data_IF_766673167293
#
_entry.id   IF_766673167293
#
_cell.length_a   1.000
_cell.length_b   1.000
_cell.length_c   1.000
_cell.angle_alpha   90.00
_cell.angle_beta   90.00
_cell.angle_gamma   90.00
#
_symmetry.space_group_name_H-M   'P 1'
#
loop_
_entity.id
_entity.type
_entity.pdbx_description
1 polymer ?
#
# COMPACT_ATOMS: atom_id res chain seq x y z
N UNK A 1 -11.52 -15.55 -17.87
CA UNK A 1 -11.27 -13.92 -17.52
C UNK A 1 -11.53 -14.02 -16.40
N UNK A 2 -10.51 -12.54 -15.84
CA UNK A 2 -10.81 -12.36 -14.50
C UNK A 2 -11.53 -10.97 -14.81
N UNK A 3 -12.25 -10.24 -13.69
CA UNK A 3 -12.76 -8.85 -13.42
C UNK A 3 -12.25 -8.62 -12.33
N UNK A 4 -11.51 -7.11 -12.58
CA UNK A 4 -11.16 -6.47 -11.71
C UNK A 4 -12.03 -5.60 -10.29
N UNK A 5 -11.50 -6.23 -9.16
CA UNK A 5 -12.24 -5.14 -8.03
C UNK A 5 -12.56 -4.12 -8.02
N UNK A 6 -11.65 -3.32 -8.44
CA UNK A 6 -11.92 -1.78 -8.85
C UNK A 6 -12.57 -1.38 -9.83
N UNK A 7 -12.50 -1.05 -11.06
CA UNK A 7 -13.47 -1.20 -12.19
C UNK A 7 -14.07 -1.77 -12.67
N UNK A 8 -14.16 -3.33 -12.60
CA UNK A 8 -15.09 -4.32 -13.15
C UNK A 8 -14.78 -4.74 -14.24
N UNK A 9 -13.80 -4.16 -14.83
CA UNK A 9 -13.53 -4.54 -16.02
C UNK A 9 -12.96 -6.22 -16.41
N UNK A 10 -13.73 -6.80 -17.14
CA UNK A 10 -12.89 -7.89 -17.67
C UNK A 10 -11.40 -7.85 -18.51
N UNK A 11 -10.64 -8.80 -17.72
CA UNK A 11 -9.24 -8.49 -18.53
C UNK A 11 -8.16 -10.04 -18.37
N UNK A 12 -8.08 -10.62 -19.44
CA UNK A 12 -7.22 -11.67 -20.46
C UNK A 12 -6.01 -11.84 -19.33
N UNK A 13 -5.66 -10.60 -19.34
CA UNK A 13 -4.11 -10.30 -18.36
C UNK A 13 -4.40 -9.95 -17.20
N UNK A 14 -5.00 -10.24 -16.23
CA UNK A 14 -5.58 -9.41 -14.98
C UNK A 14 -4.50 -10.30 -13.88
N UNK A 15 -3.93 -9.20 -13.41
CA UNK A 15 -3.08 -9.51 -12.25
C UNK A 15 -4.08 -10.24 -10.91
N UNK A 16 -3.67 -11.38 -9.95
CA UNK A 16 -3.82 -11.66 -8.92
C UNK A 16 -3.04 -10.77 -7.73
N UNK A 17 -3.05 -10.44 -6.88
CA UNK A 17 -2.03 -9.90 -6.00
C UNK A 17 -2.62 -10.50 -4.39
N UNK A 18 -1.83 -10.89 -3.85
CA UNK A 18 -2.13 -11.85 -2.47
C UNK A 18 -0.87 -11.09 -1.09
N UNK A 19 -1.56 -10.28 -0.19
CA UNK A 19 -0.81 -9.59 0.41
C UNK A 19 -0.64 -10.55 1.61
N UNK A 20 -0.08 -10.83 2.36
CA UNK A 20 0.25 -11.80 3.42
C UNK A 20 -0.28 -11.78 4.66
N UNK A 21 -1.35 -13.19 4.33
CA UNK A 21 -2.18 -13.18 5.35
C UNK A 21 -3.99 -13.24 5.57
N UNK A 22 -3.63 -12.87 3.72
CA UNK A 22 -5.17 -12.35 2.99
C UNK A 22 -5.59 -12.73 1.84
N UNK A 23 -6.44 -12.88 0.83
CA UNK A 23 -6.76 -13.38 0.33
C UNK A 23 -6.20 -12.63 -1.14
N UNK A 24 -6.59 -13.55 -2.40
CA UNK A 24 -6.14 -12.89 -2.86
C UNK A 24 -7.07 -12.21 -3.99
N UNK A 25 -6.47 -11.11 -4.50
CA UNK A 25 -7.49 -10.15 -4.88
C UNK A 25 -7.01 -9.47 -6.52
N UNK A 26 -7.83 -9.47 -7.38
CA UNK A 26 -7.76 -9.21 -8.61
C UNK A 26 -8.17 -7.67 -9.23
N UNK A 27 -6.92 -7.54 -9.98
CA UNK A 27 -7.06 -6.15 -10.59
C UNK A 27 -6.26 -6.14 -11.95
N UNK A 28 -7.01 -5.62 -12.71
CA UNK A 28 -6.51 -5.34 -14.38
C UNK A 28 -5.20 -4.18 -14.14
N UNK A 29 -4.69 -3.96 -13.41
CA UNK A 29 -3.83 -2.61 -13.67
C UNK A 29 -2.81 -2.42 -12.65
N UNK A 30 -2.19 -2.05 -12.04
CA UNK A 30 -1.42 -1.59 -11.07
C UNK A 30 -2.03 -0.09 -10.65
N UNK A 31 -2.88 0.36 -11.38
CA UNK A 31 -3.06 1.45 -11.00
C UNK A 31 -4.59 1.28 -10.10
N UNK A 32 -5.16 -0.16 -10.01
CA UNK A 32 -6.39 -0.39 -9.21
C UNK A 32 -5.95 -0.97 -8.46
N UNK A 33 -5.08 -1.38 -8.26
CA UNK A 33 -4.15 -2.00 -7.20
C UNK A 33 -3.95 -1.33 -6.28
N UNK A 34 -2.89 -0.46 -6.44
CA UNK A 34 -2.80 0.82 -5.56
C UNK A 34 -3.68 1.52 -4.95
N UNK A 35 -4.61 1.90 -5.70
CA UNK A 35 -6.21 2.32 -5.28
C UNK A 35 -6.63 1.46 -3.66
N UNK A 36 -6.90 0.06 -4.54
CA UNK A 36 -7.59 -0.40 -3.69
C UNK A 36 -6.59 -1.23 -2.30
N UNK A 37 -5.50 -1.52 -2.47
CA UNK A 37 -4.86 -1.91 -1.52
C UNK A 37 -3.10 -1.19 -1.11
N UNK A 38 -2.98 -0.28 -1.31
CA UNK A 38 -1.42 0.47 -1.32
C UNK A 38 -1.98 1.05 0.20
N UNK A 39 -1.06 0.97 1.11
CA UNK A 39 -1.59 1.80 2.33
C UNK A 39 -1.20 2.95 2.31
N UNK A 40 -1.92 4.00 3.27
CA UNK A 40 -1.32 5.61 3.13
C UNK A 40 -0.83 5.88 4.42
N UNK A 41 -0.68 6.99 4.24
CA UNK A 41 0.50 7.70 5.92
C UNK A 41 -0.54 8.09 6.66
N UNK A 42 -0.12 7.62 7.82
CA UNK A 42 -1.12 7.93 9.03
C UNK A 42 -1.04 9.55 9.08
N UNK A 43 -0.24 10.30 8.62
CA UNK A 43 0.01 11.73 9.16
C UNK A 43 -0.80 12.48 7.96
N UNK A 44 0.01 12.30 6.75
CA UNK A 44 -0.57 13.32 5.64
C UNK A 44 -1.82 12.43 4.57
N UNK A 45 -1.79 11.56 4.72
CA UNK A 45 -2.92 10.50 3.56
C UNK A 45 -2.52 10.02 2.71
N UNK A 46 -1.14 10.38 1.95
CA UNK A 46 -0.94 10.13 0.51
C UNK A 46 -0.58 8.80 0.49
N UNK A 47 -0.74 8.20 -0.31
CA UNK A 47 -0.66 6.77 -0.93
C UNK A 47 0.87 6.07 -0.85
N UNK A 48 1.41 5.63 -0.33
CA UNK A 48 2.82 4.68 0.11
C UNK A 48 2.70 3.75 -1.30
N UNK A 49 3.46 3.92 -2.32
CA UNK A 49 3.92 2.78 -3.11
C UNK A 49 5.00 2.03 -2.92
N UNK A 50 6.08 2.82 -1.93
CA UNK A 50 7.23 2.10 -1.66
C UNK A 50 7.56 1.09 -0.51
N UNK A 51 8.51 1.28 0.20
CA UNK A 51 8.48 0.79 1.23
C UNK A 51 8.05 1.74 2.94
N UNK A 52 8.04 2.90 2.89
CA UNK A 52 7.48 3.96 3.86
C UNK A 52 8.37 3.94 4.66
N UNK A 53 7.62 4.52 6.06
CA UNK A 53 8.23 4.29 7.56
C UNK A 53 7.34 3.84 8.51
N UNK A 54 7.87 2.95 9.38
CA UNK A 54 7.16 2.18 10.34
C UNK A 54 7.38 2.76 11.29
N UNK A 55 6.79 3.16 12.56
CA UNK A 55 6.81 3.89 14.05
C UNK A 55 5.51 3.46 14.83
N UNK A 56 5.36 2.69 15.62
CA UNK A 56 4.43 2.93 16.96
C UNK A 56 3.20 2.27 16.56
N UNK A 57 3.46 1.17 15.57
CA UNK A 57 2.32 0.44 14.52
C UNK A 57 1.68 0.84 13.46
N UNK A 58 2.02 2.37 13.17
CA UNK A 58 1.49 2.81 12.02
C UNK A 58 2.87 3.13 10.73
N UNK A 59 2.07 3.61 9.88
CA UNK A 59 2.80 3.47 8.72
C UNK A 59 2.96 5.20 8.16
N UNK A 60 4.11 5.61 7.53
CA UNK A 60 4.38 6.57 7.02
C UNK A 60 4.51 7.15 5.92
N UNK A 61 4.70 7.88 5.21
CA UNK A 61 4.99 8.19 3.98
C UNK A 61 6.93 8.46 3.85
N UNK A 62 7.11 9.39 4.72
CA UNK A 62 8.75 9.67 5.18
C UNK A 62 8.81 9.30 6.67
N UNK A 63 10.05 10.06 7.15
CA UNK A 63 10.77 10.54 8.00
C UNK A 63 9.69 11.50 8.52
N UNK A 64 9.65 12.77 7.84
CA UNK A 64 9.24 13.64 8.34
C UNK A 64 8.10 13.72 8.96
N UNK A 65 6.95 12.93 8.24
CA UNK A 65 5.50 12.90 8.47
C UNK A 65 5.85 11.90 10.19
N UNK A 66 6.48 11.05 9.59
CA UNK A 66 6.79 10.38 11.18
C UNK A 66 6.82 11.31 12.43
N UNK A 67 7.73 11.83 11.74
CA UNK A 67 8.37 12.42 13.41
C UNK A 67 7.26 14.06 13.80
N UNK A 68 6.48 14.27 12.62
CA UNK A 68 5.58 15.25 12.79
C UNK A 68 4.37 14.89 13.74
N UNK A 69 3.94 13.57 13.64
CA UNK A 69 3.35 12.61 14.41
C UNK A 69 3.68 12.02 15.81
N UNK A 70 4.91 12.92 15.83
CA UNK A 70 5.99 12.45 17.68
C UNK A 70 6.55 10.83 17.53
N UNK A 71 7.27 10.51 16.61
CA UNK A 71 7.53 9.51 16.66
C UNK A 71 9.29 10.25 15.91
N UNK A 72 10.27 9.58 16.74
CA UNK A 72 11.48 9.82 16.84
C UNK A 72 12.29 8.31 16.88
N UNK A 73 11.89 7.60 16.77
CA UNK A 73 11.96 5.85 17.03
C UNK A 73 11.35 5.55 15.26
N UNK A 74 11.96 5.40 13.96
CA UNK A 74 12.08 5.35 13.05
C UNK A 74 12.63 3.84 12.51
N UNK A 75 11.76 2.91 12.09
CA UNK A 75 12.19 1.76 11.32
C UNK A 75 11.96 1.76 9.60
N UNK A 76 12.73 1.60 8.69
CA UNK A 76 12.50 2.24 7.35
C UNK A 76 12.14 0.26 6.88
N UNK A 77 11.06 -0.03 6.45
CA UNK A 77 10.64 -1.20 5.68
C UNK A 77 11.62 -1.95 4.83
N UNK A 78 12.58 -0.84 4.48
CA UNK A 78 13.49 -1.69 3.66
C UNK A 78 14.73 -1.76 4.30
N UNK A 79 14.77 -3.12 4.39
CA UNK A 79 16.00 -3.38 5.29
C UNK A 79 17.28 -3.83 4.64
N UNK A 80 17.62 -3.87 3.75
CA UNK A 80 18.27 -3.93 2.58
C UNK A 80 19.37 -2.97 2.28
#
# INVERSE_FOLDING_TARGET
>A
MAQCEVCGNDYDKAMEITVAGGPARTFDSFECAIHAIAPRCAHCGCTIIGHGHEAGGSIYCCAHCAREAGHTDLADRDQG
#
